data_IF_435316705617
#
_entry.id   IF_435316705617
#
_cell.length_a   1.000
_cell.length_b   1.000
_cell.length_c   1.000
_cell.angle_alpha   90.00
_cell.angle_beta   90.00
_cell.angle_gamma   90.00
#
_symmetry.space_group_name_H-M   'P 1'
#
loop_
_entity.id
_entity.type
_entity.pdbx_description
1 polymer ?
#
# COMPACT_ATOMS: atom_id res chain seq x y z
N UNK A 1 -3.62 -1.44 8.97
CA UNK A 1 -3.57 -0.97 7.74
C UNK A 1 -2.89 -2.74 6.93
N UNK A 2 -3.06 -2.67 6.25
CA UNK A 2 -2.03 -3.84 5.53
C UNK A 2 -0.45 -3.57 5.62
N UNK A 3 0.03 -4.63 5.92
CA UNK A 3 1.32 -4.44 6.22
C UNK A 3 2.00 -4.29 5.42
N UNK A 4 3.74 -4.08 5.60
CA UNK A 4 4.57 -3.54 4.30
C UNK A 4 4.51 -5.15 3.84
N UNK A 5 4.45 -6.22 4.58
CA UNK A 5 4.54 -7.29 3.53
C UNK A 5 3.46 -7.69 2.54
N UNK A 6 2.09 -7.39 3.09
CA UNK A 6 1.20 -7.47 2.61
C UNK A 6 0.99 -6.84 1.10
N UNK A 7 1.80 -5.39 1.45
CA UNK A 7 2.25 -4.52 -0.06
C UNK A 7 2.96 -4.80 -0.88
N UNK A 8 3.95 -5.89 -0.45
CA UNK A 8 4.63 -6.21 -1.24
C UNK A 8 3.93 -7.68 -1.95
N UNK A 9 3.07 -8.47 -1.33
CA UNK A 9 2.29 -9.21 -2.43
C UNK A 9 1.23 -8.83 -3.04
N UNK A 10 1.13 -7.57 -2.82
CA UNK A 10 -0.05 -6.92 -3.76
C UNK A 10 0.87 -6.06 -5.33
N UNK A 11 1.66 -5.65 -4.55
CA UNK A 11 2.68 -5.20 -5.80
C UNK A 11 3.08 -6.14 -6.51
N UNK A 12 3.58 -7.32 -6.25
CA UNK A 12 4.22 -8.10 -7.09
C UNK A 12 2.94 -9.00 -7.92
N UNK A 13 1.47 -8.77 -7.51
CA UNK A 13 0.22 -9.50 -8.45
C UNK A 13 0.16 -8.34 -9.17
N UNK A 14 0.22 -7.02 -8.97
CA UNK A 14 -0.05 -6.00 -10.03
C UNK A 14 0.71 -6.08 -11.04
N UNK A 15 2.25 -6.56 -11.01
CA UNK A 15 3.07 -7.02 -12.43
C UNK A 15 2.45 -8.12 -13.29
N UNK A 16 1.42 -9.07 -12.78
CA UNK A 16 0.90 -9.66 -13.73
C UNK A 16 -0.54 -9.48 -13.82
N UNK A 17 -1.03 -8.26 -13.46
CA UNK A 17 -2.50 -7.68 -13.58
C UNK A 17 -2.58 -7.31 -15.26
N UNK A 18 -3.67 -8.63 -15.87
CA UNK A 18 -3.54 -8.11 -17.52
C UNK A 18 -4.14 -6.57 -17.90
N UNK A 19 -4.00 -6.03 -16.94
CA UNK A 19 -4.34 -4.00 -17.82
C UNK A 19 -3.60 -3.47 -17.86
N UNK A 20 -2.50 -4.06 -16.96
CA UNK A 20 -1.16 -2.98 -17.14
C UNK A 20 -0.31 -3.14 -18.57
N UNK A 21 -0.06 -1.90 -19.22
CA UNK A 21 0.15 -2.34 -20.51
C UNK A 21 1.38 -2.86 -21.00
N UNK A 22 1.88 -3.25 -21.97
CA UNK A 22 3.01 -4.18 -22.04
C UNK A 22 4.20 -3.01 -22.05
N UNK A 23 4.34 -1.98 -22.36
CA UNK A 23 5.88 -0.96 -21.85
C UNK A 23 5.69 -0.74 -20.56
N UNK A 24 4.44 -0.45 -20.04
CA UNK A 24 4.78 -0.49 -18.45
C UNK A 24 5.19 -1.33 -17.61
N UNK A 25 4.69 -3.12 -17.70
CA UNK A 25 5.06 -3.77 -17.08
C UNK A 25 6.48 -4.29 -17.40
N UNK A 26 7.17 -3.91 -18.71
CA UNK A 26 8.61 -4.01 -19.25
C UNK A 26 9.35 -2.97 -18.21
N UNK A 27 8.90 -1.48 -18.00
CA UNK A 27 9.63 -0.68 -16.92
C UNK A 27 9.69 -1.61 -15.48
N UNK A 28 8.71 -1.40 -15.07
CA UNK A 28 8.64 -2.07 -13.63
C UNK A 28 9.20 -3.82 -13.42
N UNK A 29 9.30 -4.60 -14.15
CA UNK A 29 10.34 -5.64 -14.28
C UNK A 29 11.93 -4.98 -14.87
N UNK A 30 11.93 -4.05 -15.31
CA UNK A 30 13.37 -4.04 -15.14
C UNK A 30 13.97 -3.14 -14.04
N UNK A 31 13.01 -2.18 -13.46
CA UNK A 31 13.16 -1.64 -12.54
C UNK A 31 12.35 -1.73 -10.97
N UNK A 32 12.23 -2.84 -11.08
CA UNK A 32 11.97 -3.96 -10.06
C UNK A 32 12.54 -3.26 -8.22
N UNK A 33 13.37 -3.21 -8.04
CA UNK A 33 14.01 -2.69 -7.02
C UNK A 33 13.31 -1.30 -6.34
N UNK A 34 13.47 -0.35 -7.55
CA UNK A 34 12.90 0.36 -7.36
C UNK A 34 11.03 0.87 -6.98
N UNK A 35 10.72 -0.32 -8.23
CA UNK A 35 9.10 -0.19 -7.73
C UNK A 35 8.48 -1.30 -6.38
N UNK A 36 9.48 -2.03 -6.12
CA UNK A 36 8.67 -2.69 -4.92
C UNK A 36 9.32 -1.69 -3.80
N UNK A 37 10.60 -1.26 -3.48
CA UNK A 37 11.15 -0.04 -2.46
C UNK A 37 9.75 0.91 -2.41
N UNK A 38 8.85 1.24 -3.67
CA UNK A 38 8.21 2.32 -3.61
C UNK A 38 6.73 1.90 -3.07
N UNK A 39 6.52 0.67 -3.25
CA UNK A 39 5.18 -0.15 -2.38
C UNK A 39 5.22 -0.43 -0.84
N UNK A 40 6.65 0.34 -0.16
CA UNK A 40 6.60 0.06 1.18
C UNK A 40 7.30 1.43 1.72
N UNK A 41 7.75 2.45 0.68
CA UNK A 41 8.23 3.50 1.51
C UNK A 41 7.56 4.53 2.45
N UNK A 42 6.35 4.12 2.09
CA UNK A 42 5.19 5.21 3.00
C UNK A 42 5.26 4.70 4.28
N UNK A 43 5.25 3.10 4.62
CA UNK A 43 5.47 2.52 6.17
C UNK A 43 6.66 2.53 6.68
N UNK A 44 7.71 3.25 5.86
CA UNK A 44 8.90 3.39 6.58
C UNK A 44 9.41 4.85 7.33
N UNK A 45 9.16 4.27 8.54
CA UNK A 45 9.81 5.37 10.04
C UNK A 45 10.81 6.25 9.81
N UNK A 46 10.70 6.91 8.84
CA UNK A 46 11.79 8.20 8.35
C UNK A 46 12.47 8.68 9.67
N UNK A 47 11.86 8.94 10.88
CA UNK A 47 11.68 9.91 11.91
C UNK A 47 10.35 9.64 13.29
N UNK A 48 11.29 9.09 14.27
CA UNK A 48 9.99 8.89 14.96
C UNK A 48 9.58 9.71 15.84
N UNK A 49 8.40 9.99 15.45
CA UNK A 49 6.74 10.42 15.98
C UNK A 49 6.53 11.19 14.38
N UNK A 50 6.71 11.46 13.72
CA UNK A 50 6.56 11.62 12.33
C UNK A 50 4.79 11.28 11.89
N UNK A 51 4.21 12.34 11.98
CA UNK A 51 3.02 11.87 11.64
C UNK A 51 2.21 11.21 10.52
N UNK A 52 1.74 10.36 10.64
CA UNK A 52 1.15 9.52 9.22
C UNK A 52 0.88 10.15 7.86
N UNK A 53 0.42 11.12 8.33
CA UNK A 53 -0.32 12.04 6.65
C UNK A 53 1.24 12.46 6.15
N UNK A 54 2.16 12.54 6.50
CA UNK A 54 3.74 12.99 6.13
C UNK A 54 3.95 11.78 4.85
N UNK A 55 3.69 10.98 5.04
CA UNK A 55 4.26 9.81 4.35
C UNK A 55 2.63 9.09 3.09
N UNK A 56 1.47 9.20 4.06
CA UNK A 56 0.78 8.68 3.57
C UNK A 56 -0.26 9.54 3.09
N UNK A 57 -0.54 10.53 2.72
CA UNK A 57 -1.04 11.79 2.82
C UNK A 57 -2.49 11.66 2.58
N UNK A 58 -2.65 10.74 4.25
CA UNK A 58 -4.24 11.22 4.57
C UNK A 58 -4.20 11.06 6.16
N UNK A 59 -5.24 11.70 7.07
CA UNK A 59 -4.95 11.00 8.54
C UNK A 59 -6.60 10.13 8.89
N UNK A 60 -6.98 9.40 9.33
CA UNK A 60 -7.91 8.47 9.87
C UNK A 60 -9.17 9.30 10.22
N UNK A 61 -8.76 10.41 9.89
CA UNK A 61 -10.29 11.46 10.77
C UNK A 61 -10.46 12.31 9.11
N UNK A 62 -9.80 12.17 8.41
CA UNK A 62 -10.34 12.94 7.26
C UNK A 62 -11.29 11.74 6.29
N UNK A 63 -12.27 12.50 5.76
CA UNK A 63 -13.00 12.00 4.96
C UNK A 63 -11.88 11.46 3.84
N UNK A 64 -12.16 10.37 3.00
CA UNK A 64 -11.20 10.04 1.65
C UNK A 64 -12.28 10.28 0.37
N UNK A 65 -13.36 11.21 0.91
CA UNK A 65 -14.34 11.27 -0.76
C UNK A 65 -13.84 12.06 -1.65
N UNK A 66 -13.37 13.15 -1.01
CA UNK A 66 -12.98 14.38 -1.93
C UNK A 66 -11.86 14.20 -2.94
N UNK A 67 -10.39 13.82 -2.37
CA UNK A 67 -9.27 13.62 -2.73
C UNK A 67 -8.45 12.45 -1.95
N UNK A 68 -8.32 11.27 -3.36
CA UNK A 68 -7.25 10.11 -3.40
C UNK A 68 -5.96 10.30 -2.70
N UNK A 69 -5.81 9.70 -1.78
CA UNK A 69 -4.13 9.84 -1.44
C UNK A 69 -3.19 10.21 -2.17
N UNK A 70 -3.09 9.09 -3.02
CA UNK A 70 -2.20 9.59 -3.85
C UNK A 70 -2.44 10.52 -4.63
N UNK A 71 -3.62 11.20 -5.50
CA UNK A 71 -3.45 12.52 -5.61
C UNK A 71 -2.99 13.61 -5.05
N UNK A 72 -3.29 13.58 -3.70
CA UNK A 72 -2.81 14.41 -2.49
C UNK A 72 -1.06 14.56 -2.50
N UNK A 73 -0.79 13.21 -2.85
CA UNK A 73 0.97 13.31 -2.79
C UNK A 73 1.01 14.09 -4.35
N UNK A 74 0.52 13.41 -5.03
CA UNK A 74 0.84 14.45 -6.72
C UNK A 74 1.06 15.78 -6.80
N UNK A 75 -0.51 16.15 -5.98
CA UNK A 75 -0.71 18.07 -5.84
C UNK A 75 0.27 18.39 -5.23
N UNK A 76 1.12 17.87 -3.73
CA UNK A 76 1.72 18.45 -3.06
C UNK A 76 3.29 17.93 -3.17
N UNK A 77 3.73 17.14 -4.12
CA UNK A 77 4.50 16.88 -4.65
C UNK A 77 5.13 17.09 -6.35
N UNK A 78 4.35 17.93 -7.27
CA UNK A 78 3.95 18.46 -8.59
C UNK A 78 5.58 17.60 -9.40
N UNK A 79 6.63 17.51 -8.79
CA UNK A 79 7.58 17.18 -9.75
C UNK A 79 7.89 15.79 -9.75
N UNK A 80 6.75 14.91 -8.93
CA UNK A 80 6.68 13.34 -9.15
C UNK A 80 5.69 13.02 -10.35
N UNK A 81 5.15 14.00 -10.88
CA UNK A 81 4.70 13.86 -12.93
C UNK A 81 5.98 13.73 -13.53
N UNK A 82 7.01 14.30 -12.99
CA UNK A 82 7.99 14.38 -14.15
C UNK A 82 8.98 13.54 -13.77
N UNK A 83 9.20 12.18 -13.45
CA UNK A 83 10.47 11.75 -13.18
C UNK A 83 11.62 11.94 -13.98
N UNK A 84 12.22 11.85 -13.06
CA UNK A 84 13.56 11.98 -14.11
C UNK A 84 14.53 10.86 -14.22
N UNK A 85 14.12 9.74 -13.84
CA UNK A 85 14.25 8.37 -15.30
C UNK A 85 13.46 7.43 -14.77
N UNK A 86 13.90 6.52 -15.25
CA UNK A 86 12.97 5.27 -15.22
C UNK A 86 12.91 4.18 -13.66
N UNK A 87 13.91 4.21 -13.22
CA UNK A 87 13.98 3.76 -11.32
C UNK A 87 13.04 4.89 -10.65
N UNK A 88 13.20 6.29 -10.70
CA UNK A 88 12.32 7.14 -10.27
C UNK A 88 10.59 6.91 -10.87
N UNK A 89 10.52 6.44 -11.63
CA UNK A 89 8.74 6.84 -12.69
C UNK A 89 8.94 4.84 -12.09
N UNK A 90 8.98 3.80 -11.66
CA UNK A 90 8.92 2.58 -10.93
C UNK A 90 8.81 3.26 -9.77
N UNK A 91 9.21 3.83 -8.94
CA UNK A 91 9.07 4.27 -7.90
C UNK A 91 7.94 4.33 -7.78
N UNK A 92 7.80 5.87 -8.36
CA UNK A 92 6.45 6.28 -7.94
C UNK A 92 5.43 5.69 -8.27
N UNK A 93 5.45 5.17 -9.46
CA UNK A 93 4.36 3.74 -9.43
C UNK A 93 4.20 2.70 -8.52
N UNK A 94 5.49 2.17 -7.77
CA UNK A 94 5.08 1.50 -6.65
C UNK A 94 4.11 1.63 -5.28
N UNK A 95 4.60 3.51 -5.04
CA UNK A 95 4.15 4.53 -4.17
C UNK A 95 2.57 4.97 -4.67
N UNK A 96 2.60 5.09 -5.55
CA UNK A 96 0.54 5.23 -6.00
C UNK A 96 -0.27 3.72 -5.71
N UNK A 97 0.81 2.85 -5.72
CA UNK A 97 0.25 1.19 -5.62
C UNK A 97 0.10 0.84 -3.89
N UNK A 98 0.65 1.75 -3.09
CA UNK A 98 0.45 1.28 -1.93
C UNK A 98 -0.29 2.38 -0.99
N UNK A 99 -0.29 3.65 -2.02
CA UNK A 99 -1.54 4.58 -1.47
C UNK A 99 -2.81 3.91 -1.85
N UNK A 100 -3.01 3.68 -2.48
CA UNK A 100 -4.43 3.18 -3.25
C UNK A 100 -4.46 1.82 -2.78
N UNK A 101 -3.77 1.07 -2.65
CA UNK A 101 -4.49 -0.26 -1.83
C UNK A 101 -4.64 0.21 0.06
N UNK A 102 -4.09 0.97 0.59
CA UNK A 102 -4.50 1.80 1.70
C UNK A 102 -5.75 2.67 1.91
N UNK A 103 -6.24 3.32 0.69
CA UNK A 103 -7.37 3.82 0.65
C UNK A 103 -8.43 2.51 0.55
N UNK A 104 -8.69 1.74 0.16
CA UNK A 104 -9.52 0.58 -0.65
C UNK A 104 -9.57 -0.04 1.01
N UNK A 105 -8.68 -0.19 1.61
CA UNK A 105 -8.49 -1.20 2.95
C UNK A 105 -9.21 -0.35 3.82
N UNK A 106 -8.99 1.10 4.25
CA UNK A 106 -9.69 1.60 5.09
C UNK A 106 -10.74 2.34 4.55
N UNK A 107 -11.41 2.33 3.32
CA UNK A 107 -12.78 2.75 3.00
C UNK A 107 -13.95 1.21 3.35
N UNK A 108 -13.31 0.32 2.71
CA UNK A 108 -13.78 -1.07 2.35
C UNK A 108 -14.01 -1.87 3.56
N UNK A 109 -12.36 -1.71 4.66
CA UNK A 109 -12.78 -3.06 5.52
C UNK A 109 -12.59 -1.90 6.76
N UNK A 110 -11.57 -0.76 7.02
CA UNK A 110 -10.91 -0.23 8.29
C UNK A 110 -12.51 0.45 8.76
N UNK A 111 -12.83 1.70 8.39
CA UNK A 111 -13.67 2.39 8.36
C UNK A 111 -15.40 1.62 8.44
N UNK A 112 -15.59 0.91 7.91
CA UNK A 112 -17.28 0.27 8.14
C UNK A 112 -17.54 -0.99 8.98
N UNK A 113 -16.28 -1.41 9.48
CA UNK A 113 -16.31 -2.93 10.13
C UNK A 113 -15.64 -2.44 11.43
N UNK A 114 -15.00 -1.57 11.25
CA UNK A 114 -13.83 -1.08 12.79
C UNK A 114 -13.86 -0.04 13.42
N UNK A 115 -14.34 0.92 12.54
CA UNK A 115 -14.85 2.12 13.13
C UNK A 115 -16.49 2.15 13.55
N UNK A 116 -17.41 1.70 12.40
CA UNK A 116 -17.93 2.79 12.28
C UNK A 116 -19.30 1.95 13.14
N UNK A 117 -18.93 0.53 12.63
CA UNK A 117 -20.08 -0.58 13.46
C UNK A 117 -19.31 -1.11 14.93
N UNK A 118 -20.51 -0.83 15.49
CA UNK A 118 -20.44 -1.48 17.34
C UNK A 118 -20.51 -2.64 17.51
N UNK A 119 -19.72 -3.76 17.27
CA UNK A 119 -20.04 -4.97 17.34
C UNK A 119 -19.37 -5.70 18.70
N UNK A 120 -18.26 -5.06 19.37
CA UNK A 120 -17.54 -5.55 20.12
C UNK A 120 -17.43 -3.99 20.74
N UNK A 121 -16.27 -4.25 22.44
CA UNK A 121 -15.36 -3.49 22.83
C UNK A 121 -14.27 -2.78 21.89
N UNK A 122 -13.82 -1.67 21.72
CA UNK A 122 -12.81 -0.90 20.60
C UNK A 122 -11.97 -1.73 20.97
N UNK A 123 -11.31 -2.14 22.37
CA UNK A 123 -10.01 -3.06 21.99
C UNK A 123 -10.27 -4.33 21.59
N UNK A 124 -11.72 -5.11 21.79
CA UNK A 124 -11.94 -6.26 21.03
C UNK A 124 -11.81 -6.67 19.20
N UNK A 125 -12.63 -4.82 18.94
CA UNK A 125 -12.13 -4.56 17.74
C UNK A 125 -10.59 -5.06 17.32
N UNK A 126 -10.15 -4.27 17.77
CA UNK A 126 -8.69 -3.87 17.49
C UNK A 126 -7.94 -4.87 17.23
N UNK A 127 -7.77 -5.96 18.44
CA UNK A 127 -7.15 -7.55 18.29
C UNK A 127 -7.61 -8.35 17.38
N UNK A 128 -9.49 -7.96 16.82
CA UNK A 128 -9.34 -9.06 15.86
C UNK A 128 -9.39 -8.22 14.48
N UNK A 129 -9.04 -7.22 14.30
CA UNK A 129 -7.94 -6.56 13.17
C UNK A 129 -6.57 -7.20 12.81
N UNK A 130 -6.11 -7.55 14.39
CA UNK A 130 -4.54 -7.52 14.10
C UNK A 130 -4.61 -9.51 13.94
N UNK A 131 -5.70 -9.98 14.36
CA UNK A 131 -5.89 -11.55 13.89
C UNK A 131 -5.91 -11.38 12.52
N UNK A 132 -7.00 -10.68 11.85
CA UNK A 132 -7.16 -10.48 10.41
C UNK A 132 -5.53 -10.14 9.15
N UNK A 133 -4.61 -9.27 10.35
CA UNK A 133 -3.64 -9.11 9.88
C UNK A 133 -2.69 -9.76 9.54
N UNK A 134 -2.41 -10.67 10.82
CA UNK A 134 -1.34 -12.26 10.27
C UNK A 134 -2.08 -12.84 9.78
N UNK A 135 -3.13 -13.33 9.67
CA UNK A 135 -3.77 -13.80 8.85
C UNK A 135 -3.38 -13.87 6.74
N UNK A 136 -3.49 -12.65 6.72
CA UNK A 136 -3.40 -11.98 5.54
C UNK A 136 -1.67 -11.91 5.39
N UNK A 137 -0.46 -12.08 6.31
CA UNK A 137 0.62 -11.96 6.01
C UNK A 137 0.92 -13.84 5.79
N UNK A 138 0.37 -14.37 6.35
CA UNK A 138 0.54 -15.99 6.14
C UNK A 138 -0.26 -16.36 5.01
N UNK A 139 -1.09 -15.84 4.32
CA UNK A 139 -1.44 -15.84 3.40
C UNK A 139 -0.80 -15.52 1.98
N UNK A 140 -0.20 -14.52 2.37
CA UNK A 140 0.44 -13.50 1.57
C UNK A 140 2.30 -14.13 1.39
N UNK A 141 2.48 -15.05 2.07
CA UNK A 141 3.76 -15.53 2.31
C UNK A 141 3.85 -17.00 1.67
N UNK A 142 2.65 -17.86 1.76
CA UNK A 142 2.22 -18.86 0.62
C UNK A 142 2.35 -18.65 -0.90
N UNK A 143 1.61 -17.52 -0.87
CA UNK A 143 1.45 -17.53 -2.43
C UNK A 143 3.07 -16.21 -2.80
N UNK A 144 4.30 -16.18 -2.07
CA UNK A 144 5.36 -15.46 -2.39
C UNK A 144 6.11 -16.81 -2.94
N UNK A 145 7.13 -16.19 -4.43
CA UNK A 145 7.55 -17.03 -4.97
C UNK A 145 9.14 -18.05 -4.19
N UNK A 146 8.69 -17.68 -3.44
CA UNK A 146 9.51 -18.46 -2.07
C UNK A 146 9.16 -19.29 -1.01
N UNK A 147 7.72 -19.21 -1.43
CA UNK A 147 7.40 -20.15 0.05
C UNK A 147 6.60 -21.65 -0.67
N UNK A 148 7.04 -21.37 -2.30
CA UNK A 148 7.02 -22.70 -2.84
C UNK A 148 7.96 -23.89 -2.42
N UNK A 149 9.17 -23.40 -2.17
CA UNK A 149 10.12 -24.51 -1.95
C UNK A 149 9.93 -25.12 -0.34
N UNK A 150 8.94 -25.39 0.37
CA UNK A 150 9.35 -26.10 1.46
C UNK A 150 7.83 -26.89 1.60
N UNK A 151 8.40 -27.75 0.85
CA UNK A 151 7.61 -29.26 0.92
C UNK A 151 8.12 -30.36 0.14
#
# INVERSE_FOLDING_TARGET
MPTPFSHLAVAQRLLEEPTLAANQRSLLHRELGAFLLGSVAADARIEAGAPRAATHFYEYSQSMADEMPWEAMMRLNPSLWMPYDDAHAAFVAGYVGHLAMDEIWSRQMVGPHFISRDWATQQHRWVMLHVILIVMDERDLQTSPRGGARR
#
